data_IF_833752403983
#
_entry.id   IF_833752403983
#
_cell.length_a   1.000
_cell.length_b   1.000
_cell.length_c   1.000
_cell.angle_alpha   90.00
_cell.angle_beta   90.00
_cell.angle_gamma   90.00
#
_symmetry.space_group_name_H-M   'P 1'
#
loop_
_entity.id
_entity.type
_entity.pdbx_description
1 polymer ?
#
# COMPACT_ATOMS: atom_id res chain seq x y z
N UNK A 1 -3.78 -20.72 -4.63
CA UNK A 1 -2.63 -19.41 -4.32
C UNK A 1 -3.53 -18.93 -2.69
N UNK A 2 -2.27 -18.89 -2.08
CA UNK A 2 -2.85 -18.40 -0.97
C UNK A 2 -2.71 -16.59 -0.80
N UNK A 3 -3.79 -16.33 -0.22
CA UNK A 3 -3.59 -14.84 -0.88
C UNK A 3 -2.81 -14.35 0.61
N UNK A 4 -1.46 -13.95 0.80
CA UNK A 4 -0.90 -13.89 1.36
C UNK A 4 -1.92 -12.05 2.08
N UNK A 5 -2.29 -12.32 3.11
CA UNK A 5 -3.29 -11.32 3.39
C UNK A 5 -1.75 -10.22 3.78
N UNK A 6 -1.36 -9.04 3.45
CA UNK A 6 0.03 -8.52 4.01
C UNK A 6 -0.74 -7.96 5.13
N UNK A 7 0.91 -7.07 6.23
CA UNK A 7 0.59 -7.19 7.30
C UNK A 7 0.65 -5.77 7.11
N UNK A 8 -0.44 -5.20 7.91
CA UNK A 8 -0.25 -3.56 8.69
C UNK A 8 0.83 -3.10 9.38
N UNK A 9 1.34 -1.98 9.04
CA UNK A 9 2.46 -1.47 10.10
C UNK A 9 2.32 -1.55 11.55
N UNK A 10 1.05 -1.83 11.96
CA UNK A 10 1.02 -1.47 14.04
C UNK A 10 0.46 -3.57 13.72
N UNK A 11 0.53 -4.30 12.90
CA UNK A 11 0.77 -5.57 13.33
C UNK A 11 2.31 -6.28 13.08
N UNK A 12 2.82 -5.83 12.22
CA UNK A 12 4.59 -5.95 12.29
C UNK A 12 5.19 -5.25 13.69
N UNK A 13 4.70 -3.97 13.79
CA UNK A 13 5.30 -4.25 15.08
C UNK A 13 4.81 -4.53 16.41
N UNK A 14 3.88 -5.48 16.43
CA UNK A 14 3.56 -6.21 17.40
C UNK A 14 4.10 -7.88 17.09
N UNK A 15 4.64 -8.22 15.95
CA UNK A 15 4.93 -9.44 15.89
C UNK A 15 5.95 -10.13 16.50
N UNK A 16 6.22 -10.75 17.03
CA UNK A 16 6.75 -11.92 18.11
C UNK A 16 8.13 -11.96 17.65
N UNK A 17 7.85 -12.41 16.17
CA UNK A 17 8.99 -13.14 15.21
C UNK A 17 10.16 -11.71 14.75
N UNK A 18 9.18 -10.97 14.05
CA UNK A 18 10.08 -9.89 13.74
C UNK A 18 10.41 -9.00 15.14
N UNK A 19 9.67 -8.98 16.38
CA UNK A 19 10.53 -7.90 17.35
C UNK A 19 11.94 -8.80 18.03
N UNK A 20 11.96 -10.12 18.03
CA UNK A 20 12.74 -11.18 17.95
C UNK A 20 13.88 -10.79 17.36
N UNK A 21 14.05 -11.01 16.06
CA UNK A 21 15.10 -10.31 14.61
C UNK A 21 15.36 -8.99 14.83
N UNK A 22 14.45 -7.75 15.21
CA UNK A 22 15.24 -6.37 15.44
C UNK A 22 15.86 -6.29 16.56
N UNK A 23 15.62 -7.05 18.06
CA UNK A 23 16.26 -6.97 19.20
C UNK A 23 17.71 -8.30 18.60
N UNK A 24 17.73 -8.64 18.06
CA UNK A 24 19.13 -9.61 17.66
C UNK A 24 19.85 -8.52 16.85
N UNK A 25 19.29 -7.83 15.91
CA UNK A 25 20.06 -6.93 15.28
C UNK A 25 20.21 -5.03 15.72
N UNK A 26 19.43 -4.87 16.66
CA UNK A 26 20.03 -4.00 17.33
C UNK A 26 19.41 -2.58 16.56
N UNK A 27 17.93 -2.98 16.11
CA UNK A 27 17.26 -2.50 16.05
C UNK A 27 16.09 -1.76 16.57
N UNK A 28 16.01 -0.03 17.02
CA UNK A 28 14.79 0.27 17.82
C UNK A 28 13.30 0.37 17.15
N UNK A 29 12.35 0.54 18.08
CA UNK A 29 10.88 -0.34 17.19
C UNK A 29 10.58 1.36 16.38
N UNK A 30 10.77 2.55 17.11
CA UNK A 30 10.75 3.60 16.50
C UNK A 30 11.46 4.25 14.77
N UNK A 31 12.76 3.61 14.53
CA UNK A 31 13.19 3.49 13.05
C UNK A 31 12.98 2.49 12.37
N UNK A 32 12.64 1.43 12.53
CA UNK A 32 11.49 0.55 12.11
C UNK A 32 10.15 1.02 11.64
N UNK A 33 9.60 1.65 12.70
CA UNK A 33 8.15 1.92 12.16
C UNK A 33 8.00 2.79 11.01
N UNK A 34 9.58 4.14 11.59
CA UNK A 34 9.59 5.17 10.75
C UNK A 34 10.13 4.64 8.88
N UNK A 35 10.71 3.74 9.19
CA UNK A 35 10.97 2.94 7.84
C UNK A 35 9.51 2.55 7.08
N UNK A 36 8.99 1.93 7.81
CA UNK A 36 7.69 1.04 7.23
C UNK A 36 7.05 2.00 6.81
N UNK A 37 6.53 3.73 7.84
CA UNK A 37 5.64 4.91 7.07
C UNK A 37 6.14 5.22 5.86
N UNK A 38 7.62 5.05 6.03
CA UNK A 38 8.49 5.54 4.96
C UNK A 38 8.36 4.71 3.42
N UNK A 39 8.17 3.62 3.74
CA UNK A 39 8.50 3.07 2.40
C UNK A 39 6.76 2.76 1.87
N UNK A 40 5.88 3.10 3.02
CA UNK A 40 4.31 3.00 2.54
C UNK A 40 3.86 4.61 2.19
N UNK A 41 4.46 5.43 2.21
CA UNK A 41 4.51 6.76 1.69
C UNK A 41 5.01 6.65 0.24
N UNK A 42 6.21 6.11 0.20
CA UNK A 42 6.80 5.80 -1.07
C UNK A 42 6.29 4.97 -2.19
N UNK A 43 5.39 3.61 -1.72
CA UNK A 43 3.95 3.36 -2.15
C UNK A 43 3.17 3.60 -2.27
N UNK A 44 3.41 5.30 -3.21
CA UNK A 44 1.94 5.52 -3.75
C UNK A 44 1.55 4.51 -4.23
N UNK A 45 -0.21 3.95 -4.14
CA UNK A 45 -0.96 2.97 -5.02
C UNK A 45 -0.22 3.50 -6.19
N UNK A 46 -0.03 2.62 -7.02
CA UNK A 46 0.01 2.62 -8.36
C UNK A 46 -1.24 2.58 -8.48
N UNK A 47 -2.30 3.66 -8.21
CA UNK A 47 -3.72 4.42 -8.91
C UNK A 47 -3.08 4.56 -10.17
N UNK A 48 -3.01 3.28 -11.06
CA UNK A 48 -2.34 3.92 -12.44
C UNK A 48 -2.51 4.77 -13.08
N UNK A 49 -1.31 5.11 -13.42
CA UNK A 49 -1.23 6.01 -14.40
C UNK A 49 -2.36 6.15 -15.62
N UNK A 50 -2.35 4.83 -15.64
CA UNK A 50 -3.62 4.56 -16.70
C UNK A 50 -4.99 5.11 -16.04
N UNK A 51 -5.37 4.53 -15.09
CA UNK A 51 -6.64 4.99 -14.24
C UNK A 51 -6.68 6.75 -13.86
N UNK A 52 -5.62 7.68 -13.67
CA UNK A 52 -5.76 9.14 -13.94
C UNK A 52 -5.75 9.57 -15.34
N UNK A 53 -5.44 8.54 -16.99
CA UNK A 53 -5.86 9.10 -18.08
C UNK A 53 -7.58 8.12 -18.32
N UNK A 54 -7.79 7.64 -17.97
CA UNK A 54 -9.04 7.47 -18.05
C UNK A 54 -10.13 8.31 -17.16
N UNK A 55 -9.56 8.97 -16.18
CA UNK A 55 -10.73 10.16 -15.58
C UNK A 55 -10.78 11.31 -16.26
N UNK A 56 -9.27 11.37 -16.74
CA UNK A 56 -9.19 13.03 -17.81
C UNK A 56 -9.81 12.91 -18.72
N UNK A 57 -10.15 11.81 -19.70
CA UNK A 57 -10.41 11.12 -20.74
C UNK A 57 -11.79 11.56 -20.87
N UNK A 58 -12.81 11.06 -19.32
CA UNK A 58 -14.21 10.72 -19.41
C UNK A 58 -14.29 12.50 -18.85
N UNK A 59 -14.13 12.80 -18.00
CA UNK A 59 -13.96 14.48 -17.77
C UNK A 59 -14.32 15.44 -18.78
N UNK A 60 -13.42 15.38 -20.14
CA UNK A 60 -13.36 15.71 -21.60
C UNK A 60 -14.66 15.48 -22.30
N UNK A 61 -14.90 13.86 -21.95
CA UNK A 61 -15.71 13.66 -22.98
C UNK A 61 -17.13 14.14 -22.43
N UNK A 62 -17.22 14.57 -21.42
CA UNK A 62 -18.66 14.68 -20.28
C UNK A 62 -19.38 12.99 -20.03
N UNK A 63 -18.59 11.90 -19.26
CA UNK A 63 -19.01 10.95 -19.35
C UNK A 63 -18.57 10.93 -17.58
N UNK A 64 -20.26 10.38 -17.03
CA UNK A 64 -19.92 10.25 -15.54
C UNK A 64 -19.22 8.49 -15.55
N UNK A 65 -18.21 8.85 -14.68
CA UNK A 65 -17.40 7.16 -14.34
C UNK A 65 -17.85 5.73 -14.07
N UNK A 66 -19.00 6.34 -13.54
CA UNK A 66 -19.95 5.38 -13.07
C UNK A 66 -20.72 3.92 -13.53
N UNK A 67 -20.17 3.83 -14.91
CA UNK A 67 -20.81 2.44 -16.01
C UNK A 67 -19.65 1.43 -15.79
N UNK A 68 -18.35 1.75 -15.57
CA UNK A 68 -17.03 1.30 -15.98
C UNK A 68 -16.63 0.26 -14.67
N UNK A 69 -17.69 -0.36 -14.21
CA UNK A 69 -17.81 -1.76 -13.11
C UNK A 69 -18.13 -2.69 -13.74
N UNK A 70 -17.86 -2.98 -15.38
CA UNK A 70 -17.69 -4.50 -15.74
C UNK A 70 -16.59 -4.45 -16.24
N UNK A 71 -15.35 -5.01 -16.03
CA UNK A 71 -14.57 -6.22 -16.55
C UNK A 71 -14.10 -7.09 -15.21
N UNK A 72 -14.34 -8.69 -15.33
CA UNK A 72 -13.63 -9.36 -14.50
C UNK A 72 -12.73 -9.74 -13.60
#
# INVERSE_FOLDING_TARGET
MRKTSDLTISEALRDPLIAMVMRADGVKLDDFKQLLETAARKREPNASKVGGFINAIANRAGVNPTTVSCLC
#
